data_IF_882645400697
#
_entry.id   IF_882645400697
#
_cell.length_a   1.000
_cell.length_b   1.000
_cell.length_c   1.000
_cell.angle_alpha   90.00
_cell.angle_beta   90.00
_cell.angle_gamma   90.00
#
_symmetry.space_group_name_H-M   'P 1'
#
loop_
_entity.id
_entity.type
_entity.pdbx_description
1 polymer ?
#
# COMPACT_ATOMS: atom_id res chain seq x y z
N UNK A 1 37.41 15.76 -6.42
CA UNK A 1 36.81 15.06 -7.50
C UNK A 1 35.95 14.40 -7.27
N UNK A 2 34.62 15.00 -7.42
CA UNK A 2 33.21 13.52 -7.40
C UNK A 2 33.19 13.68 -6.26
N UNK A 3 31.97 14.11 -5.11
CA UNK A 3 31.05 13.68 -4.52
C UNK A 3 29.85 13.26 -5.40
N UNK A 4 29.95 11.72 -4.92
CA UNK A 4 28.25 10.72 -5.76
C UNK A 4 27.93 9.38 -4.74
N UNK A 5 27.36 10.65 -3.64
CA UNK A 5 26.31 9.62 -2.78
C UNK A 5 25.27 9.54 -3.54
N UNK A 6 25.39 8.13 -4.26
CA UNK A 6 24.21 7.68 -4.92
C UNK A 6 22.94 7.37 -3.19
N UNK A 7 22.74 8.37 -3.53
CA UNK A 7 21.33 9.05 -2.61
C UNK A 7 20.29 8.43 -4.13
N UNK A 8 20.24 7.09 -3.79
CA UNK A 8 19.16 6.23 -3.78
C UNK A 8 17.84 7.26 -3.27
N UNK A 9 17.37 7.98 -4.31
CA UNK A 9 15.95 8.47 -3.82
C UNK A 9 14.92 7.26 -3.96
N UNK A 10 15.17 7.10 -2.36
CA UNK A 10 13.85 6.19 -1.60
C UNK A 10 12.83 6.72 -2.84
N UNK A 11 11.99 6.45 -3.68
CA UNK A 11 10.84 6.61 -4.28
C UNK A 11 10.07 6.84 -2.74
N UNK A 12 9.63 7.55 -2.72
CA UNK A 12 8.71 7.54 -1.12
C UNK A 12 7.40 6.41 -1.17
N UNK A 13 8.22 5.38 -0.98
CA UNK A 13 7.45 4.36 -0.30
C UNK A 13 7.80 4.34 0.51
N UNK A 14 6.27 5.24 0.89
CA UNK A 14 5.93 6.01 2.62
C UNK A 14 5.74 4.57 3.64
N UNK A 15 7.11 4.23 4.36
CA UNK A 15 6.77 2.64 4.53
C UNK A 15 5.84 2.40 5.57
N UNK A 16 5.14 1.45 4.73
CA UNK A 16 3.73 1.26 5.67
C UNK A 16 3.97 0.63 7.12
N UNK A 17 3.68 1.13 7.96
CA UNK A 17 3.50 1.25 9.59
C UNK A 17 2.92 -0.12 9.98
N UNK A 18 2.97 -0.76 10.68
CA UNK A 18 1.86 -1.83 11.58
C UNK A 18 1.04 -1.53 11.52
N UNK A 19 0.62 -0.33 12.36
CA UNK A 19 -1.34 0.52 11.99
C UNK A 19 -1.00 0.77 10.98
N UNK A 20 -0.84 1.12 10.19
CA UNK A 20 -1.20 1.68 8.91
C UNK A 20 -1.89 0.69 8.36
N UNK A 21 -0.64 -0.46 7.99
CA UNK A 21 -1.05 -2.04 7.08
C UNK A 21 -2.38 -2.36 8.21
N UNK A 22 -2.58 -2.55 9.65
CA UNK A 22 -3.52 -3.12 9.97
C UNK A 22 -4.71 -2.30 9.67
N UNK A 23 -4.89 -0.93 9.83
CA UNK A 23 -5.96 -0.34 9.29
C UNK A 23 -6.62 -0.60 7.87
N UNK A 24 -5.28 -0.51 6.79
CA UNK A 24 -5.73 -1.19 5.52
C UNK A 24 -6.12 -2.43 5.64
N UNK A 25 -5.88 -3.13 6.18
CA UNK A 25 -6.48 -4.74 5.85
C UNK A 25 -7.60 -4.61 6.75
N UNK A 26 -8.43 -4.25 7.64
CA UNK A 26 -9.62 -4.09 8.29
C UNK A 26 -10.49 -2.98 7.28
N UNK A 27 -9.39 -2.03 6.90
CA UNK A 27 -10.45 -1.37 5.43
C UNK A 27 -11.12 -2.48 4.39
N UNK A 28 -9.70 -2.98 3.69
CA UNK A 28 -10.43 -4.46 2.55
C UNK A 28 -11.02 -4.97 3.37
N UNK A 29 -11.36 -5.15 4.62
CA UNK A 29 -12.02 -6.20 4.97
C UNK A 29 -13.56 -5.89 5.29
N UNK A 30 -14.08 -4.53 5.50
CA UNK A 30 -15.00 -3.66 5.93
C UNK A 30 -15.74 -3.51 3.93
N UNK A 31 -14.91 -2.50 2.98
CA UNK A 31 -15.14 -2.08 1.72
C UNK A 31 -14.52 -3.61 0.99
N UNK A 32 -15.44 -4.00 0.36
CA UNK A 32 -15.20 -5.47 -0.34
C UNK A 32 -14.87 -5.06 -2.18
N UNK A 33 -15.09 -5.65 -2.69
CA UNK A 33 -14.93 -5.29 -4.88
C UNK A 33 -15.53 -4.97 -4.88
N UNK A 34 -16.89 -5.36 -4.50
CA UNK A 34 -18.10 -4.53 -5.40
C UNK A 34 -18.75 -2.99 -4.69
N UNK A 35 -17.62 -2.79 -3.66
CA UNK A 35 -17.95 -1.74 -3.11
C UNK A 35 -17.36 -0.18 -4.00
N UNK A 36 -18.05 0.74 -4.56
CA UNK A 36 -18.34 2.16 -4.89
C UNK A 36 -17.42 2.68 -4.29
N UNK A 37 -15.92 3.20 -5.04
CA UNK A 37 -15.07 4.12 -4.37
C UNK A 37 -14.55 3.52 -3.38
N UNK A 38 -14.12 2.15 -3.27
CA UNK A 38 -13.17 1.31 -2.60
C UNK A 38 -12.03 1.99 -1.97
N UNK A 39 -11.15 2.02 -2.93
CA UNK A 39 -10.08 2.83 -2.58
C UNK A 39 -10.13 4.51 -1.43
N UNK A 40 -10.89 4.86 -2.23
CA UNK A 40 -11.36 6.45 -1.73
C UNK A 40 -11.71 6.18 -0.33
N UNK A 41 -12.52 5.03 0.18
CA UNK A 41 -13.12 4.76 1.43
C UNK A 41 -11.63 4.19 2.08
N UNK A 42 -10.64 3.63 1.70
CA UNK A 42 -9.91 2.30 1.81
C UNK A 42 -8.56 3.66 2.35
N UNK A 43 -8.10 4.84 1.44
CA UNK A 43 -7.53 5.99 1.90
C UNK A 43 -7.84 7.10 3.12
N UNK A 44 -9.49 6.76 2.99
CA UNK A 44 -9.83 7.83 3.99
C UNK A 44 -9.44 7.09 5.76
N UNK A 45 -9.85 5.55 5.63
CA UNK A 45 -9.88 4.56 6.50
C UNK A 45 -8.81 4.87 7.21
N UNK A 46 -7.23 4.66 6.24
CA UNK A 46 -6.07 4.92 6.69
C UNK A 46 -5.65 5.98 7.15
N UNK A 47 -6.00 7.34 6.70
CA UNK A 47 -6.03 8.93 7.32
C UNK A 47 -4.55 9.17 7.07
N UNK A 48 -3.56 8.92 6.56
CA UNK A 48 -2.28 9.10 6.18
C UNK A 48 -1.33 8.56 4.46
N UNK A 49 -2.16 7.97 3.82
CA UNK A 49 -2.12 7.03 2.55
C UNK A 49 -3.58 7.84 1.82
N UNK A 50 -2.57 8.53 0.53
CA UNK A 50 -3.15 8.46 -0.39
C UNK A 50 -3.89 6.96 -1.36
N UNK A 51 -4.89 7.26 -2.15
CA UNK A 51 -5.72 6.73 -3.16
C UNK A 51 -4.49 5.86 -4.13
N UNK A 52 -3.69 5.92 -4.54
CA UNK A 52 -2.85 5.62 -5.29
C UNK A 52 -1.63 5.04 -4.45
N UNK A 53 -1.34 4.97 -3.58
CA UNK A 53 -0.50 4.43 -2.46
C UNK A 53 -1.18 3.17 -2.09
N UNK A 54 -2.58 3.42 -1.52
CA UNK A 54 -3.37 2.27 -1.32
C UNK A 54 -3.17 1.37 -2.71
N UNK A 55 -3.81 1.58 -3.49
CA UNK A 55 -3.77 0.58 -4.70
C UNK A 55 -2.27 -0.05 -4.83
N UNK A 56 -1.40 1.08 -4.90
CA UNK A 56 0.05 0.35 -4.78
C UNK A 56 0.44 -0.65 -3.91
N UNK A 57 -0.07 -0.52 -2.67
CA UNK A 57 0.25 -1.23 -1.86
C UNK A 57 -0.90 -2.75 -1.76
N UNK A 58 -2.05 -2.72 -2.13
CA UNK A 58 -3.14 -3.90 -2.51
C UNK A 58 -2.60 -4.55 -3.59
N UNK A 59 -2.05 -4.34 -5.12
CA UNK A 59 -0.72 -4.82 -5.88
C UNK A 59 -0.42 -5.89 -5.40
N UNK A 60 1.08 -5.25 -4.19
CA UNK A 60 2.31 -5.88 -4.10
C UNK A 60 1.59 -6.78 -3.04
N UNK A 61 0.43 -6.47 -2.12
CA UNK A 61 0.21 -7.65 -1.49
C UNK A 61 -0.66 -9.23 -2.55
N UNK A 62 -1.29 -9.02 -3.13
CA UNK A 62 -2.03 -9.92 -4.03
C UNK A 62 -0.84 -10.87 -4.61
N UNK A 63 0.31 -9.64 -5.31
CA UNK A 63 1.21 -10.12 -5.70
C UNK A 63 2.43 -11.03 -4.96
N UNK A 64 2.40 -10.90 -3.79
CA UNK A 64 3.07 -11.49 -2.66
C UNK A 64 2.14 -12.50 -2.19
N UNK A 65 1.15 -12.18 -2.26
CA UNK A 65 0.07 -13.78 -2.10
C UNK A 65 0.20 -14.55 -3.33
N UNK A 66 -0.29 -14.42 -4.50
CA UNK A 66 0.20 -15.15 -5.59
C UNK A 66 1.26 -16.21 -5.76
N UNK A 67 2.79 -15.02 -5.13
CA UNK A 67 4.01 -15.59 -4.98
C UNK A 67 4.17 -16.82 -4.03
N UNK A 68 3.49 -16.76 -2.99
CA UNK A 68 3.01 -18.12 -1.97
C UNK A 68 2.18 -18.87 -2.46
N UNK A 69 1.17 -18.65 -3.25
CA UNK A 69 0.37 -20.18 -3.83
C UNK A 69 0.92 -21.09 -4.68
N UNK A 70 2.30 -20.33 -5.85
CA UNK A 70 2.43 -20.99 -6.53
C UNK A 70 3.78 -21.93 -6.19
N UNK A 71 3.72 -22.03 -4.92
CA UNK A 71 5.18 -22.98 -4.50
C UNK A 71 5.05 -23.55 -3.90
#
# INVERSE_FOLDING_TARGET
MASSSMSVSRTSDSSWTLRENKRFEEALAKYDKDTPDRWRKVAQAVGSKSVEEVKRHYELLVRDIHYIESG
#
